data_IF_784043030009
#
_entry.id   IF_784043030009
#
_cell.length_a   1.000
_cell.length_b   1.000
_cell.length_c   1.000
_cell.angle_alpha   90.00
_cell.angle_beta   90.00
_cell.angle_gamma   90.00
#
_symmetry.space_group_name_H-M   'P 1'
#
loop_
_entity.id
_entity.type
_entity.pdbx_description
1 polymer ?
#
# COMPACT_ATOMS: atom_id res chain seq x y z
N UNK A 1 -7.90 3.89 24.59
CA UNK A 1 -9.61 2.84 24.00
C UNK A 1 -9.19 1.85 24.80
N UNK A 2 -8.30 1.03 25.02
CA UNK A 2 -8.62 -0.68 25.84
C UNK A 2 -9.20 -0.13 26.95
N UNK A 3 -9.21 0.86 27.96
CA UNK A 3 -10.09 0.71 29.18
C UNK A 3 -11.06 1.39 28.82
N UNK A 4 -11.39 2.26 27.91
CA UNK A 4 -13.10 2.46 27.64
C UNK A 4 -13.53 1.21 27.00
N UNK A 5 -12.87 0.68 26.22
CA UNK A 5 -13.50 -0.87 25.71
C UNK A 5 -13.92 -1.86 26.81
N UNK A 6 -13.07 -1.97 27.66
CA UNK A 6 -13.22 -2.88 29.19
C UNK A 6 -14.14 -1.78 29.26
N UNK A 7 -14.50 -1.01 29.96
CA UNK A 7 -16.07 -0.08 31.01
C UNK A 7 -16.90 -0.21 30.05
N UNK A 8 -17.05 0.29 28.32
CA UNK A 8 -18.05 -0.18 28.00
C UNK A 8 -18.29 -1.66 27.71
N UNK A 9 -17.59 -2.93 27.88
CA UNK A 9 -17.95 -4.16 27.95
C UNK A 9 -18.54 -4.28 29.22
N UNK A 10 -17.85 -4.09 30.28
CA UNK A 10 -18.59 -4.66 31.62
C UNK A 10 -20.48 -4.03 31.61
N UNK A 11 -20.07 -2.61 31.40
CA UNK A 11 -21.87 -1.99 31.24
C UNK A 11 -23.08 -2.90 30.29
N UNK A 12 -22.35 -3.52 29.28
CA UNK A 12 -23.26 -3.62 28.28
C UNK A 12 -23.38 -5.29 28.96
N UNK A 13 -22.38 -5.84 29.63
CA UNK A 13 -22.75 -7.15 30.14
C UNK A 13 -22.33 -7.54 31.68
N UNK A 14 -24.00 -6.85 32.39
CA UNK A 14 -24.42 -6.43 33.55
C UNK A 14 -23.43 -6.11 34.58
N UNK A 15 -22.46 -6.00 34.43
CA UNK A 15 -21.12 -5.60 35.75
C UNK A 15 -20.45 -3.99 35.36
N UNK A 16 -20.77 -3.11 35.32
CA UNK A 16 -19.70 -1.85 35.06
C UNK A 16 -18.61 -2.16 36.06
N UNK A 17 -17.55 -2.23 35.49
CA UNK A 17 -15.97 -1.96 35.55
C UNK A 17 -15.08 -0.95 35.44
N UNK A 18 -14.36 -0.60 36.80
CA UNK A 18 -13.65 0.79 36.95
C UNK A 18 -12.16 -0.29 37.06
N UNK A 19 -11.07 0.59 36.33
CA UNK A 19 -9.79 0.63 36.96
C UNK A 19 -8.87 1.43 38.01
N UNK A 20 -8.16 1.19 38.97
CA UNK A 20 -7.81 2.12 39.76
C UNK A 20 -6.21 1.43 39.76
N UNK A 21 -4.77 2.47 39.53
CA UNK A 21 -3.93 2.29 39.39
C UNK A 21 -3.11 1.62 41.13
N UNK A 22 -3.84 2.33 41.90
CA UNK A 22 -2.85 2.38 43.26
C UNK A 22 -3.76 1.36 44.28
N UNK A 23 -4.61 1.09 43.56
CA UNK A 23 -5.38 0.32 45.31
C UNK A 23 -5.67 -1.63 44.80
N UNK A 24 -5.13 -2.66 45.36
CA UNK A 24 -5.27 -3.86 45.17
C UNK A 24 -7.36 -3.83 45.45
N UNK A 25 -7.72 -4.84 44.55
CA UNK A 25 -7.00 -5.90 43.44
C UNK A 25 -7.27 -5.04 42.10
N UNK A 26 -6.69 -3.39 41.83
CA UNK A 26 -6.82 -3.01 40.81
C UNK A 26 -8.52 -2.76 39.98
N UNK A 27 -8.90 -3.98 39.95
CA UNK A 27 -10.35 -3.63 39.24
C UNK A 27 -11.60 -4.42 40.29
N UNK A 28 -12.64 -2.83 39.53
CA UNK A 28 -13.84 -2.59 40.83
C UNK A 28 -14.84 -2.50 40.16
N UNK A 29 -16.15 -2.90 41.18
CA UNK A 29 -17.23 -2.70 40.44
C UNK A 29 -17.41 -1.49 40.61
N UNK A 30 -17.91 -0.74 39.28
CA UNK A 30 -17.86 0.76 39.07
C UNK A 30 -20.09 1.10 39.28
N UNK A 31 -19.91 1.17 40.46
CA UNK A 31 -21.28 1.07 41.23
C UNK A 31 -22.37 2.37 40.85
N UNK A 32 -21.40 3.56 40.15
CA UNK A 32 -22.20 5.22 39.78
C UNK A 32 -22.02 4.66 37.99
N UNK A 33 -21.15 4.33 37.25
CA UNK A 33 -21.15 3.78 36.29
C UNK A 33 -21.06 4.76 35.40
N UNK A 34 -20.27 5.64 36.14
CA UNK A 34 -18.95 6.94 35.57
C UNK A 34 -17.54 6.38 34.88
N UNK A 35 -17.16 4.81 35.18
CA UNK A 35 -16.33 5.06 33.83
C UNK A 35 -15.17 5.20 34.86
N UNK A 36 -14.89 5.82 35.78
CA UNK A 36 -13.66 5.91 37.05
C UNK A 36 -13.90 5.11 38.35
N UNK A 37 -12.60 4.57 38.89
CA UNK A 37 -12.55 4.44 40.06
C UNK A 37 -12.43 5.37 41.34
N UNK A 38 -13.50 5.92 42.31
CA UNK A 38 -13.00 6.85 42.92
C UNK A 38 -12.53 6.07 44.15
N UNK A 39 -12.55 6.86 45.62
CA UNK A 39 -11.99 6.50 46.48
C UNK A 39 -13.07 5.26 47.55
N UNK A 40 -14.57 5.92 47.04
CA UNK A 40 -15.83 4.75 47.58
C UNK A 40 -15.61 3.59 46.70
N UNK A 41 -14.89 3.09 45.70
CA UNK A 41 -15.61 2.28 44.76
C UNK A 41 -13.95 1.40 44.90
N UNK A 42 -12.33 2.01 45.13
CA UNK A 42 -11.53 1.08 45.28
C UNK A 42 -11.49 0.73 46.41
N UNK A 43 -12.06 -0.01 46.96
CA UNK A 43 -12.32 -0.89 48.41
C UNK A 43 -11.81 -2.28 48.36
N UNK A 44 -11.38 -3.01 48.72
CA UNK A 44 -10.89 -4.24 48.26
C UNK A 44 -12.73 -5.22 48.65
N UNK A 45 -13.96 -4.43 49.59
CA UNK A 45 -15.11 -5.19 49.88
C UNK A 45 -16.00 -5.14 48.20
N UNK A 46 -15.55 -4.15 47.28
CA UNK A 46 -15.93 -3.83 45.69
C UNK A 46 -14.93 -4.32 44.62
N UNK A 47 -14.40 -5.37 45.10
CA UNK A 47 -13.44 -6.16 43.87
C UNK A 47 -14.41 -6.62 43.06
N UNK A 48 -13.71 -6.38 41.51
CA UNK A 48 -14.48 -6.78 40.55
C UNK A 48 -14.74 -8.49 40.84
N UNK A 49 -16.07 -8.82 40.10
CA UNK A 49 -16.49 -10.27 40.60
C UNK A 49 -17.02 -10.62 39.18
N UNK A 50 -17.38 -10.12 38.23
CA UNK A 50 -18.69 -10.38 37.23
C UNK A 50 -17.17 -10.69 35.41
N UNK A 51 -16.30 -11.45 35.93
CA UNK A 51 -15.28 -11.63 34.56
C UNK A 51 -15.51 -12.36 33.95
N UNK A 52 -15.81 -11.94 33.03
CA UNK A 52 -15.31 -12.90 31.55
C UNK A 52 -14.32 -13.38 31.10
N UNK A 53 -14.44 -14.22 30.01
CA UNK A 53 -13.01 -14.40 29.81
C UNK A 53 -11.80 -13.39 28.12
N UNK A 54 -13.69 -12.64 28.18
CA UNK A 54 -13.13 -11.50 27.06
C UNK A 54 -12.79 -10.56 28.16
N UNK A 55 -12.81 -10.05 29.45
CA UNK A 55 -12.31 -8.99 30.29
C UNK A 55 -10.82 -9.70 30.85
N UNK A 56 -11.06 -10.99 31.20
CA UNK A 56 -9.59 -11.52 31.57
C UNK A 56 -8.70 -11.03 31.14
N UNK A 57 -8.59 -11.55 29.84
CA UNK A 57 -7.82 -11.10 28.57
C UNK A 57 -7.28 -9.63 28.68
N UNK A 58 -8.38 -9.00 28.36
CA UNK A 58 -8.20 -7.59 28.06
C UNK A 58 -7.46 -6.35 29.38
N UNK A 59 -7.95 -6.89 30.27
CA UNK A 59 -7.90 -6.17 32.08
C UNK A 59 -6.44 -6.79 31.81
N UNK A 60 -5.69 -7.74 31.91
CA UNK A 60 -4.77 -8.72 32.09
C UNK A 60 -3.41 -7.78 30.86
N UNK A 61 -4.04 -7.32 29.76
CA UNK A 61 -2.68 -6.88 28.70
C UNK A 61 -3.13 -5.33 29.68
N UNK A 62 -4.28 -5.16 29.57
CA UNK A 62 -4.16 -3.25 30.32
C UNK A 62 -3.07 -3.34 31.56
N UNK A 63 -3.20 -4.19 32.00
CA UNK A 63 -2.36 -4.05 33.87
C UNK A 63 -0.79 -4.52 33.17
N UNK A 64 -0.49 -5.12 32.11
CA UNK A 64 0.96 -5.72 32.01
C UNK A 64 1.33 -3.88 31.43
N UNK A 65 0.54 -3.57 30.28
CA UNK A 65 1.02 -2.37 29.86
C UNK A 65 0.95 -0.74 31.17
N UNK A 66 0.21 -1.10 31.90
CA UNK A 66 0.54 0.17 32.83
C UNK A 66 1.12 -0.12 33.90
N UNK A 67 1.44 -1.35 34.20
CA UNK A 67 2.58 -1.31 35.23
C UNK A 67 4.18 -1.55 34.59
N UNK A 68 4.48 -1.19 33.55
CA UNK A 68 5.81 -0.90 32.70
C UNK A 68 5.93 0.34 32.35
N UNK A 69 6.16 1.67 33.22
CA UNK A 69 6.58 3.38 32.68
C UNK A 69 7.09 3.00 31.38
N UNK A 70 8.40 2.43 31.99
CA UNK A 70 9.05 2.02 30.73
C UNK A 70 8.72 1.22 29.56
N UNK A 71 7.23 0.85 29.10
CA UNK A 71 6.84 0.28 27.77
C UNK A 71 7.23 0.85 26.22
N UNK A 72 7.00 2.25 26.75
CA UNK A 72 7.59 2.83 25.45
C UNK A 72 8.84 2.81 25.22
N UNK A 73 9.90 2.52 26.09
CA UNK A 73 11.06 2.16 25.30
C UNK A 73 11.77 0.12 25.44
N UNK A 74 11.28 0.05 26.40
CA UNK A 74 11.47 -1.71 26.24
C UNK A 74 10.71 -2.43 25.03
N UNK A 75 9.95 -2.02 24.96
CA UNK A 75 9.40 -2.82 23.67
C UNK A 75 7.73 -2.46 23.41
N UNK A 76 7.63 -0.84 22.72
CA UNK A 76 6.66 0.00 22.56
C UNK A 76 5.57 -1.40 21.89
N UNK A 77 6.26 -1.91 20.47
CA UNK A 77 5.83 -2.79 19.68
C UNK A 77 4.90 -3.75 20.16
N UNK A 78 5.38 -4.63 21.00
CA UNK A 78 4.93 -5.62 21.50
C UNK A 78 3.41 -5.03 22.63
N UNK A 79 3.72 -3.78 23.02
CA UNK A 79 2.31 -3.19 23.79
C UNK A 79 1.19 -3.42 23.22
N UNK A 80 1.86 -2.03 21.96
CA UNK A 80 0.36 -1.79 21.33
C UNK A 80 0.12 -3.05 20.18
N UNK A 81 0.83 -4.13 19.89
CA UNK A 81 -0.02 -5.46 19.54
C UNK A 81 -1.15 -6.24 20.92
N UNK A 82 -0.20 -6.31 22.19
CA UNK A 82 -1.57 -6.61 22.89
C UNK A 82 -2.38 -5.53 23.50
N UNK A 83 -2.34 -4.16 23.34
CA UNK A 83 -3.37 -3.72 23.61
C UNK A 83 -4.25 -3.20 22.58
N UNK A 84 -3.68 -3.18 20.95
CA UNK A 84 -4.75 -3.32 20.18
C UNK A 84 -5.86 -4.72 19.82
N UNK A 85 -4.91 -5.56 20.07
CA UNK A 85 -5.77 -6.93 19.87
C UNK A 85 -6.95 -6.87 21.02
N UNK A 86 -6.55 -6.87 22.08
CA UNK A 86 -7.26 -6.71 23.13
C UNK A 86 -8.81 -5.56 22.92
N UNK A 87 -8.47 -4.74 22.29
CA UNK A 87 -9.72 -3.96 22.20
C UNK A 87 -9.93 -4.73 20.38
N UNK A 88 -9.74 -5.44 19.91
CA UNK A 88 -10.16 -5.72 18.49
C UNK A 88 -10.89 -7.16 19.13
N UNK A 89 -10.30 -7.90 20.48
CA UNK A 89 -11.22 -8.99 20.73
C UNK A 89 -12.23 -8.16 21.58
N UNK A 90 -12.27 -7.42 22.17
CA UNK A 90 -13.57 -6.85 23.20
C UNK A 90 -14.19 -6.14 22.04
N UNK A 91 -14.24 -5.30 21.30
CA UNK A 91 -14.95 -4.81 20.58
C UNK A 91 -16.13 -6.09 19.24
N UNK A 92 -15.45 -7.66 19.36
CA UNK A 92 -16.29 -8.49 18.84
C UNK A 92 -17.65 -9.13 19.56
N UNK A 93 -17.65 -8.20 21.31
CA UNK A 93 -18.54 -8.23 22.21
C UNK A 93 -19.47 -7.39 22.67
N UNK A 94 -19.02 -6.35 21.87
CA UNK A 94 -19.74 -4.78 21.99
C UNK A 94 -20.66 -4.54 21.00
N UNK A 95 -21.86 -3.97 21.50
CA UNK A 95 -22.94 -3.50 20.16
C UNK A 95 -22.33 -2.09 19.34
N UNK A 96 -21.93 -1.09 20.45
CA UNK A 96 -21.23 0.02 19.81
C UNK A 96 -19.79 -0.26 19.59
N UNK A 97 -19.14 -0.53 18.73
CA UNK A 97 -17.67 -0.53 18.96
C UNK A 97 -16.72 0.73 18.94
N UNK A 98 -15.68 0.35 19.82
CA UNK A 98 -14.53 1.28 20.28
C UNK A 98 -14.20 1.96 18.82
N UNK A 99 -13.70 2.96 18.39
CA UNK A 99 -13.63 3.46 17.24
C UNK A 99 -12.50 3.35 16.97
N UNK A 100 -11.75 2.12 16.02
CA UNK A 100 -10.11 1.66 15.95
C UNK A 100 -9.39 2.38 14.34
N UNK A 101 -10.51 3.32 13.62
CA UNK A 101 -9.96 3.45 11.85
C UNK A 101 -8.70 4.00 12.34
N UNK A 102 -8.41 5.04 13.60
CA UNK A 102 -6.88 5.67 13.21
C UNK A 102 -5.75 4.74 14.20
N UNK A 103 -6.23 3.43 14.81
CA UNK A 103 -5.13 2.81 15.28
C UNK A 103 -4.52 1.79 14.50
N UNK A 104 -3.38 1.78 14.66
CA UNK A 104 -2.38 0.54 13.52
C UNK A 104 -1.50 -0.06 14.54
N UNK A 105 -1.51 -1.36 14.47
CA UNK A 105 -0.68 -2.35 14.80
C UNK A 105 0.03 -2.66 14.96
N UNK A 106 0.64 -2.32 13.62
CA UNK A 106 1.96 -2.64 12.98
C UNK A 106 2.89 -1.08 12.98
N UNK A 107 4.16 -1.36 12.46
CA UNK A 107 4.80 0.06 12.34
C UNK A 107 4.57 0.09 10.65
N UNK A 108 5.03 1.75 9.97
CA UNK A 108 3.97 2.10 8.87
C UNK A 108 5.58 1.74 8.10
N UNK A 109 4.91 1.40 6.56
CA UNK A 109 5.36 1.49 5.48
C UNK A 109 6.45 0.91 5.46
N UNK A 110 8.01 1.46 5.18
CA UNK A 110 9.28 0.85 4.90
C UNK A 110 9.74 0.07 6.04
N UNK A 111 9.25 0.45 7.20
CA UNK A 111 9.58 -0.06 8.88
C UNK A 111 8.67 -1.28 8.84
N UNK A 112 7.47 -1.77 8.27
CA UNK A 112 6.81 -2.71 8.35
C UNK A 112 7.42 -4.02 8.56
N UNK A 113 8.22 -5.09 9.35
CA UNK A 113 8.93 -5.48 8.99
C UNK A 113 7.84 -6.61 9.36
N UNK A 114 6.22 -6.75 9.63
CA UNK A 114 5.45 -8.03 9.83
C UNK A 114 4.74 -8.16 8.25
N UNK A 115 4.78 -7.23 7.43
CA UNK A 115 4.48 -6.92 5.98
C UNK A 115 4.38 -8.19 5.16
N UNK A 116 3.70 -8.53 3.92
CA UNK A 116 4.31 -9.69 3.17
C UNK A 116 5.46 -9.45 2.72
N UNK A 117 5.96 -8.30 2.51
CA UNK A 117 6.86 -7.55 1.74
C UNK A 117 8.52 -7.73 2.38
N UNK A 118 8.51 -8.26 4.01
CA UNK A 118 9.69 -8.71 4.74
C UNK A 118 9.54 -10.00 4.98
N UNK A 119 8.27 -10.90 5.44
CA UNK A 119 7.69 -12.07 5.73
C UNK A 119 7.70 -13.35 4.86
N UNK A 120 7.97 -12.62 3.50
CA UNK A 120 7.65 -13.64 2.27
C UNK A 120 8.56 -14.82 2.30
N UNK A 121 9.71 -14.47 3.44
CA UNK A 121 11.32 -15.36 2.72
C UNK A 121 11.29 -16.32 4.48
N UNK A 122 10.24 -16.28 5.29
CA UNK A 122 10.57 -16.78 6.69
C UNK A 122 10.93 -18.32 6.73
N UNK A 123 9.79 -19.26 5.28
CA UNK A 123 10.14 -20.41 5.14
C UNK A 123 11.37 -20.36 4.55
N UNK A 124 12.03 -19.74 3.57
CA UNK A 124 13.03 -19.54 3.20
C UNK A 124 14.24 -19.90 4.06
N UNK A 125 14.41 -18.54 4.96
CA UNK A 125 15.41 -18.36 5.91
C UNK A 125 16.44 -17.46 5.39
N UNK A 126 15.95 -16.84 3.72
CA UNK A 126 16.72 -16.03 3.37
C UNK A 126 16.22 -15.41 1.85
N UNK A 127 16.69 -14.28 1.49
CA UNK A 127 15.88 -13.64 0.28
C UNK A 127 16.91 -13.18 -0.76
N UNK A 128 16.56 -14.07 -1.88
CA UNK A 128 17.66 -14.10 -3.02
C UNK A 128 17.99 -12.90 -3.57
N UNK A 129 18.80 -12.95 -4.53
CA UNK A 129 20.12 -12.20 -5.65
C UNK A 129 19.13 -11.60 -5.70
N UNK A 130 18.04 -11.68 -6.43
CA UNK A 130 16.95 -10.85 -7.34
C UNK A 130 16.04 -10.28 -6.38
N UNK A 131 16.16 -10.39 -5.13
CA UNK A 131 15.04 -9.37 -4.47
C UNK A 131 15.88 -9.01 -3.35
N UNK A 132 16.42 -9.28 -2.69
CA UNK A 132 17.02 -8.55 -2.20
C UNK A 132 17.88 -7.18 -2.08
N UNK A 133 17.57 -6.58 -3.63
CA UNK A 133 17.62 -4.81 -3.47
C UNK A 133 16.93 -3.97 -3.40
N UNK A 134 15.58 -4.83 -2.75
CA UNK A 134 14.48 -3.88 -2.15
C UNK A 134 13.91 -4.45 -0.87
N UNK A 135 14.27 -6.00 -0.66
CA UNK A 135 13.44 -6.78 0.63
C UNK A 135 14.31 -7.32 1.67
N UNK A 136 16.20 -6.80 1.33
CA UNK A 136 17.12 -6.67 2.60
C UNK A 136 17.43 -5.82 3.04
N UNK A 137 16.64 -5.11 3.20
CA UNK A 137 17.20 -3.73 4.05
C UNK A 137 18.81 -3.08 3.55
N UNK A 138 19.62 -2.56 4.64
CA UNK A 138 21.07 -1.85 4.02
C UNK A 138 22.04 -2.90 3.05
N UNK A 139 21.82 -4.25 3.91
CA UNK A 139 23.09 -5.62 3.24
C UNK A 139 22.18 -5.76 1.74
N UNK A 140 21.32 -5.99 1.52
CA UNK A 140 20.43 -6.31 0.04
C UNK A 140 21.49 -4.79 -0.61
N UNK A 141 20.58 -3.71 -0.61
CA UNK A 141 20.28 -2.07 -1.33
C UNK A 141 21.35 -2.08 -1.44
N UNK A 142 22.26 -1.92 -0.04
CA UNK A 142 23.70 -0.97 -0.69
C UNK A 142 25.09 -1.69 -1.33
N UNK A 143 24.69 -3.27 -0.91
CA UNK A 143 25.39 -4.17 -2.19
C UNK A 143 24.88 -4.38 -3.25
N UNK A 144 23.84 -4.23 -3.79
CA UNK A 144 23.02 -3.08 -5.22
C UNK A 144 23.38 -2.49 -5.84
N UNK A 145 23.36 -1.11 -5.13
CA UNK A 145 24.11 0.42 -4.67
C UNK A 145 25.64 0.88 -5.69
N UNK A 146 26.16 -0.58 -4.71
CA UNK A 146 27.75 -0.39 -4.94
C UNK A 146 27.72 -1.39 -6.22
N UNK A 147 27.81 -2.23 -6.12
CA UNK A 147 27.92 -3.52 -7.23
C UNK A 147 26.63 -3.68 -8.78
N UNK A 148 25.72 -3.05 -8.57
CA UNK A 148 24.63 -3.15 -9.77
C UNK A 148 24.06 -4.86 -9.75
N UNK A 149 24.21 -5.57 -8.86
CA UNK A 149 23.50 -7.01 -8.73
C UNK A 149 23.13 -6.94 -7.20
N UNK A 150 22.26 -7.54 -6.90
CA UNK A 150 21.96 -8.23 -5.79
C UNK A 150 22.89 -9.69 -5.28
N UNK A 151 22.92 -9.89 -4.07
CA UNK A 151 23.38 -10.78 -3.51
C UNK A 151 22.07 -11.93 -2.67
N UNK A 152 22.33 -13.16 -2.08
CA UNK A 152 21.92 -13.81 -1.27
C UNK A 152 22.04 -13.23 0.45
N UNK A 153 21.27 -13.39 0.70
CA UNK A 153 20.82 -12.29 2.18
C UNK A 153 20.30 -13.09 2.67
N UNK A 154 20.46 -13.65 4.26
CA UNK A 154 19.96 -14.07 5.22
C UNK A 154 18.26 -13.33 5.52
N UNK A 155 17.62 -14.07 5.97
CA UNK A 155 15.69 -13.24 6.22
C UNK A 155 16.69 -12.28 7.46
N UNK A 156 15.70 -11.00 7.22
CA UNK A 156 15.46 -10.03 8.60
C UNK A 156 14.26 -10.05 9.16
N UNK A 157 14.00 -10.01 10.50
CA UNK A 157 12.36 -9.53 10.85
C UNK A 157 11.96 -8.19 10.17
N UNK A 158 13.11 -7.54 10.34
CA UNK A 158 12.49 -5.89 10.18
C UNK A 158 12.59 -5.58 8.90
N UNK A 159 11.62 -4.27 8.53
CA UNK A 159 11.54 -3.65 7.00
C UNK A 159 12.83 -3.04 6.36
N UNK A 160 12.76 -2.02 6.23
CA UNK A 160 14.32 -1.57 5.77
C UNK A 160 14.57 -0.44 7.22
N UNK A 161 15.85 -0.33 7.25
CA UNK A 161 16.39 0.27 8.24
C UNK A 161 16.97 1.60 7.71
N UNK A 162 17.46 2.50 8.65
CA UNK A 162 17.41 3.57 8.65
C UNK A 162 18.93 4.16 7.55
N UNK A 163 19.54 2.68 7.43
CA UNK A 163 21.04 2.76 7.08
C UNK A 163 20.96 2.12 5.56
N UNK A 164 19.69 1.46 5.34
CA UNK A 164 18.93 1.70 4.06
C UNK A 164 19.66 3.13 3.16
N UNK A 165 18.74 3.81 3.84
CA UNK A 165 18.91 5.02 2.73
C UNK A 165 19.31 6.47 3.26
N UNK A 166 20.22 6.36 4.49
CA UNK A 166 21.26 7.34 5.01
C UNK A 166 22.67 6.96 5.71
N UNK A 167 23.88 7.44 4.91
CA UNK A 167 24.93 7.22 5.02
C UNK A 167 25.46 7.55 6.48
N UNK A 168 24.65 8.64 7.39
CA UNK A 168 24.53 8.84 8.67
C UNK A 168 23.65 9.40 8.55
N UNK A 169 23.15 8.80 10.06
CA UNK A 169 21.67 9.47 10.72
C UNK A 169 22.35 10.13 11.93
N UNK A 170 23.37 10.46 12.66
CA UNK A 170 24.18 11.04 13.86
C UNK A 170 24.36 12.53 12.75
N UNK A 171 24.09 13.91 13.77
CA UNK A 171 24.46 15.23 13.25
C UNK A 171 25.59 15.28 12.45
N UNK A 172 26.01 15.45 11.14
CA UNK A 172 24.71 15.80 10.11
C UNK A 172 24.35 15.12 9.44
N UNK A 173 23.15 14.30 9.72
CA UNK A 173 22.32 13.55 8.74
C UNK A 173 22.87 13.28 7.45
N UNK A 174 22.89 12.21 7.04
CA UNK A 174 23.03 11.81 4.86
C UNK A 174 22.52 10.65 4.57
N UNK A 175 22.32 11.32 3.34
CA UNK A 175 21.43 10.37 2.28
C UNK A 175 22.12 9.79 1.63
N UNK A 176 22.29 8.43 1.47
CA UNK A 176 22.80 7.97 0.06
C UNK A 176 22.65 8.06 -0.94
N UNK A 177 23.68 8.72 -1.81
CA UNK A 177 23.87 9.02 -3.15
C UNK A 177 23.76 7.95 -4.53
N UNK A 178 22.48 8.03 -4.67
CA UNK A 178 22.47 6.90 -6.09
C UNK A 178 22.77 7.28 -7.25
N UNK A 179 23.87 7.02 -7.96
CA UNK A 179 23.78 7.94 -9.26
C UNK A 179 22.97 7.84 -10.43
N UNK A 180 22.41 6.94 -10.79
CA UNK A 180 21.64 6.44 -11.64
C UNK A 180 20.80 5.42 -11.59
N UNK A 181 19.70 5.22 -12.34
CA UNK A 181 18.80 3.87 -11.96
C UNK A 181 18.49 3.58 -13.36
N UNK A 182 18.91 2.22 -12.86
CA UNK A 182 18.38 1.38 -15.00
C UNK A 182 17.13 0.81 -14.69
N UNK A 183 16.07 1.33 -15.90
CA UNK A 183 14.76 0.75 -15.68
C UNK A 183 14.99 -0.47 -16.43
N UNK A 184 13.79 -1.56 -16.65
CA UNK A 184 13.38 -2.36 -16.95
C UNK A 184 13.74 -2.64 -18.62
N UNK A 185 13.50 -1.50 -19.06
CA UNK A 185 13.11 -0.70 -20.52
C UNK A 185 14.77 -1.09 -20.90
N UNK A 186 15.67 -1.08 -20.15
CA UNK A 186 17.37 -0.43 -20.42
C UNK A 186 17.54 0.99 -20.48
N UNK A 187 16.25 1.99 -20.29
CA UNK A 187 16.89 3.42 -20.14
C UNK A 187 17.69 3.00 -18.69
N UNK A 188 19.29 4.63 -18.70
CA UNK A 188 19.19 4.95 -17.53
C UNK A 188 19.06 6.30 -17.07
N UNK A 189 18.53 6.59 -16.04
CA UNK A 189 18.27 7.64 -15.66
C UNK A 189 19.20 8.34 -14.87
N UNK A 190 19.65 9.60 -14.46
CA UNK A 190 20.32 10.56 -13.48
C UNK A 190 19.51 11.39 -13.13
N UNK A 191 18.38 11.19 -11.92
CA UNK A 191 17.35 12.18 -11.59
C UNK A 191 17.97 13.26 -10.43
N UNK A 192 17.36 14.35 -10.64
CA UNK A 192 18.01 15.39 -9.12
C UNK A 192 17.80 14.89 -8.18
N UNK A 193 18.56 15.38 -6.97
CA UNK A 193 18.34 14.91 -5.58
C UNK A 193 18.15 13.49 -5.16
N UNK A 194 17.45 13.35 -4.34
CA UNK A 194 17.17 11.97 -3.75
C UNK A 194 16.07 10.79 -4.53
N UNK A 195 15.56 10.88 -5.31
CA UNK A 195 15.07 9.90 -6.49
C UNK A 195 15.42 8.88 -7.05
N UNK A 196 16.77 8.90 -7.53
CA UNK A 196 17.57 7.72 -7.83
C UNK A 196 16.94 6.47 -6.69
N UNK A 197 17.63 7.04 -5.17
CA UNK A 197 16.98 5.80 -4.48
C UNK A 197 15.97 5.26 -3.83
N UNK A 198 14.74 6.18 -4.37
CA UNK A 198 13.34 5.99 -4.21
C UNK A 198 13.17 4.75 -5.55
N UNK A 199 13.13 5.23 -7.05
CA UNK A 199 13.38 4.77 -8.28
C UNK A 199 13.95 3.18 -8.53
N UNK A 200 15.22 3.16 -7.45
CA UNK A 200 15.88 1.86 -7.77
C UNK A 200 15.16 0.54 -7.18
N UNK A 201 14.25 0.81 -6.22
CA UNK A 201 13.30 0.07 -5.87
C UNK A 201 11.84 0.13 -6.60
N UNK A 202 11.44 0.96 -6.14
CA UNK A 202 10.38 1.91 -7.11
C UNK A 202 10.07 1.91 -8.76
N UNK A 203 10.86 1.13 -9.63
CA UNK A 203 10.80 0.78 -11.13
C UNK A 203 10.01 0.19 -11.91
N UNK A 204 9.84 -1.01 -10.81
CA UNK A 204 8.88 -2.47 -11.96
C UNK A 204 10.48 -3.47 -12.38
N UNK A 205 10.10 -4.18 -12.82
CA UNK A 205 10.74 -5.57 -12.96
C UNK A 205 11.32 -6.06 -14.47
N UNK A 206 9.56 -5.47 -15.63
CA UNK A 206 9.65 -5.88 -16.67
C UNK A 206 8.92 -4.39 -16.95
N UNK A 207 8.67 -4.52 -18.64
CA UNK A 207 8.99 -3.58 -19.53
C UNK A 207 8.12 -3.73 -20.70
N UNK A 208 7.83 -3.09 -21.80
CA UNK A 208 7.40 -3.14 -22.83
C UNK A 208 8.50 -4.22 -23.65
N UNK A 209 9.80 -3.94 -23.19
CA UNK A 209 10.35 -4.34 -24.12
C UNK A 209 10.57 -6.18 -23.82
N UNK A 210 10.28 -5.91 -22.32
CA UNK A 210 10.42 -8.05 -21.95
C UNK A 210 9.12 -8.88 -22.62
N UNK A 211 8.42 -7.56 -22.72
CA UNK A 211 6.88 -8.41 -22.64
C UNK A 211 7.16 -8.69 -24.37
N UNK A 212 7.03 -7.79 -25.20
CA UNK A 212 7.72 -7.98 -26.89
C UNK A 212 8.69 -8.87 -26.93
N UNK A 213 9.74 -9.02 -26.15
CA UNK A 213 10.83 -10.16 -26.05
C UNK A 213 10.19 -11.60 -25.80
N UNK A 214 9.20 -11.61 -25.05
CA UNK A 214 7.96 -12.77 -24.65
C UNK A 214 7.57 -13.36 -25.72
N UNK A 215 6.95 -12.19 -25.66
CA UNK A 215 5.91 -12.09 -27.95
C UNK A 215 6.59 -13.04 -28.81
N UNK A 216 7.62 -12.22 -29.02
CA UNK A 216 8.29 -12.69 -29.64
C UNK A 216 9.16 -14.42 -29.69
N UNK A 217 8.97 -15.48 -28.89
CA UNK A 217 9.23 -16.37 -28.52
C UNK A 217 8.13 -17.11 -29.23
N UNK A 218 6.99 -16.81 -29.30
CA UNK A 218 5.90 -17.51 -29.51
C UNK A 218 5.58 -18.55 -27.86
N UNK A 219 5.37 -18.31 -27.20
CA UNK A 219 5.45 -18.80 -26.05
C UNK A 219 3.93 -17.79 -24.95
N UNK A 220 3.25 -17.56 -25.15
CA UNK A 220 2.77 -16.72 -23.99
C UNK A 220 2.24 -16.68 -23.14
N UNK A 221 2.49 -16.39 -22.32
CA UNK A 221 2.64 -16.03 -20.35
C UNK A 221 2.45 -14.20 -20.06
N UNK A 222 1.38 -14.28 -19.02
CA UNK A 222 1.91 -13.06 -18.08
C UNK A 222 3.17 -13.08 -18.02
N UNK A 223 3.42 -11.44 -17.58
CA UNK A 223 4.73 -10.65 -17.39
C UNK A 223 4.03 -9.47 -15.95
N UNK A 224 4.84 -9.79 -14.95
CA UNK A 224 4.28 -9.07 -14.13
C UNK A 224 5.04 -8.07 -13.52
N UNK A 225 4.37 -6.56 -13.88
CA UNK A 225 5.23 -5.39 -13.80
C UNK A 225 6.39 -5.27 -12.44
N UNK A 226 5.36 -6.14 -11.63
CA UNK A 226 6.06 -5.74 -9.74
C UNK A 226 5.67 -4.75 -9.34
N UNK A 227 5.64 -5.10 -8.01
CA UNK A 227 4.68 -3.77 -7.68
C UNK A 227 5.58 -2.27 -7.14
N UNK A 228 4.53 -1.17 -7.09
CA UNK A 228 4.46 0.01 -7.05
C UNK A 228 5.68 0.70 -7.45
N UNK A 229 5.47 0.49 -9.23
CA UNK A 229 6.66 1.08 -10.07
C UNK A 229 6.29 2.14 -10.04
N UNK A 230 6.58 3.14 -9.11
CA UNK A 230 6.24 4.69 -9.48
C UNK A 230 6.86 5.61 -9.81
N UNK A 231 8.32 5.62 -9.44
CA UNK A 231 9.48 6.17 -10.64
C UNK A 231 9.14 5.96 -11.93
N UNK A 232 8.50 4.32 -12.19
CA UNK A 232 8.24 4.49 -13.91
C UNK A 232 6.84 5.09 -14.17
N UNK A 233 5.99 5.01 -13.27
CA UNK A 233 4.87 5.87 -13.74
C UNK A 233 4.89 7.48 -13.90
N UNK A 234 5.92 7.92 -13.31
CA UNK A 234 6.34 9.34 -12.94
C UNK A 234 7.43 9.99 -13.50
N UNK A 235 7.95 9.00 -14.72
CA UNK A 235 8.69 9.09 -15.57
C UNK A 235 8.28 8.83 -17.20
N UNK A 236 6.76 8.55 -16.97
CA UNK A 236 6.35 8.02 -18.17
C UNK A 236 7.09 7.15 -19.35
N UNK A 237 6.66 7.98 -20.51
CA UNK A 237 7.29 7.76 -21.75
C UNK A 237 9.44 7.97 -21.54
N UNK A 238 9.63 8.65 -20.75
CA UNK A 238 10.65 8.63 -20.61
C UNK A 238 12.00 7.88 -19.94
N UNK A 239 10.73 6.74 -19.57
CA UNK A 239 11.26 5.39 -18.87
C UNK A 239 10.83 3.84 -19.59
N UNK A 240 9.82 4.14 -20.27
CA UNK A 240 9.68 3.20 -21.57
C UNK A 240 9.35 1.83 -20.56
N UNK A 241 8.74 1.82 -19.93
CA UNK A 241 8.24 1.09 -18.62
C UNK A 241 7.11 0.31 -18.81
N UNK A 242 5.53 1.07 -18.53
CA UNK A 242 4.48 0.53 -19.41
C UNK A 242 4.44 0.23 -20.88
N UNK A 243 3.36 -0.91 -21.45
CA UNK A 243 3.24 -1.03 -22.90
C UNK A 243 3.02 -0.39 -23.55
N UNK A 244 3.69 0.88 -24.32
CA UNK A 244 3.40 1.77 -24.90
C UNK A 244 3.45 0.77 -26.75
N UNK A 245 1.85 1.55 -27.53
CA UNK A 245 1.21 1.01 -28.32
C UNK A 245 2.18 1.47 -29.71
N UNK A 246 2.53 1.12 -30.57
CA UNK A 246 3.49 1.16 -31.97
C UNK A 246 1.99 2.55 -32.73
N UNK A 247 3.09 3.57 -33.10
CA UNK A 247 2.32 4.38 -33.98
C UNK A 247 1.54 5.43 -32.76
N UNK A 248 1.70 5.00 -31.27
CA UNK A 248 1.19 6.38 -30.07
C UNK A 248 2.53 6.81 -29.77
N UNK A 249 1.79 8.19 -29.38
CA UNK A 249 2.77 9.16 -28.40
C UNK A 249 2.28 9.15 -27.00
N UNK A 250 3.16 9.20 -25.71
CA UNK A 250 2.76 9.16 -24.50
C UNK A 250 3.52 10.21 -23.79
N UNK A 251 2.19 10.60 -22.32
CA UNK A 251 2.94 11.30 -21.66
C UNK A 251 4.16 11.31 -21.08
N UNK A 252 5.17 12.48 -21.20
CA UNK A 252 6.80 12.60 -20.82
C UNK A 252 6.58 12.13 -18.77
N UNK A 253 7.58 12.32 -18.30
CA UNK A 253 7.63 12.94 -16.75
C UNK A 253 6.61 14.08 -16.57
N UNK A 254 6.05 13.50 -15.16
CA UNK A 254 4.93 14.37 -14.17
C UNK A 254 5.84 15.60 -14.01
N UNK A 255 4.82 16.51 -14.73
CA UNK A 255 5.38 18.11 -14.38
C UNK A 255 4.21 18.73 -13.59
N UNK A 256 4.54 19.07 -12.38
CA UNK A 256 3.76 19.78 -11.10
C UNK A 256 4.75 21.27 -10.95
N UNK A 257 3.20 21.62 -10.27
CA UNK A 257 4.38 23.24 -9.42
C UNK A 257 4.76 22.60 -8.13
N UNK A 258 4.04 21.85 -7.20
CA UNK A 258 4.42 21.45 -5.68
C UNK A 258 5.79 20.59 -6.13
N UNK A 259 6.52 20.41 -7.14
CA UNK A 259 7.56 19.71 -7.29
C UNK A 259 7.25 18.52 -7.93
N UNK A 260 8.47 17.91 -8.32
CA UNK A 260 8.60 16.81 -9.34
C UNK A 260 9.33 15.67 -8.42
N UNK A 261 9.94 15.74 -7.79
CA UNK A 261 10.72 14.58 -6.96
C UNK A 261 10.09 14.15 -5.71
N UNK A 262 10.14 12.76 -5.75
CA UNK A 262 9.68 11.83 -4.78
C UNK A 262 9.50 12.39 -3.69
N UNK A 263 10.30 13.32 -2.61
CA UNK A 263 10.43 13.70 -1.59
C UNK A 263 9.49 15.11 -1.93
N UNK A 264 9.54 15.94 -2.74
CA UNK A 264 8.44 16.88 -2.63
C UNK A 264 6.74 16.76 -1.77
N UNK A 265 6.91 15.55 -2.62
CA UNK A 265 5.31 15.43 -1.99
C UNK A 265 5.49 13.94 -0.50
N UNK A 266 6.23 12.95 -0.92
CA UNK A 266 6.61 12.30 0.10
C UNK A 266 7.75 12.21 1.15
N UNK A 267 7.87 13.57 1.73
CA UNK A 267 8.97 14.09 2.52
C UNK A 267 8.69 13.62 3.68
N UNK A 268 9.75 12.82 4.21
CA UNK A 268 10.34 12.46 5.35
C UNK A 268 10.30 13.09 6.82
N UNK A 269 10.63 14.23 6.54
CA UNK A 269 10.65 15.46 7.54
C UNK A 269 9.62 16.14 7.59
N UNK A 270 8.23 16.40 7.04
CA UNK A 270 7.26 16.70 7.60
C UNK A 270 6.40 15.43 7.98
N UNK A 271 6.70 14.09 7.25
CA UNK A 271 5.61 12.98 7.37
C UNK A 271 6.64 12.08 8.85
N UNK A 272 7.41 12.49 9.35
CA UNK A 272 8.03 12.15 10.52
C UNK A 272 8.54 10.34 9.89
N UNK A 273 8.95 10.20 8.30
CA UNK A 273 9.42 8.96 7.80
C UNK A 273 8.13 8.28 7.31
N UNK A 274 6.67 8.50 7.42
CA UNK A 274 5.84 7.93 6.75
C UNK A 274 5.37 7.84 5.67
N UNK A 275 6.38 8.86 5.04
CA UNK A 275 5.84 8.77 3.58
C UNK A 275 4.82 9.16 3.13
N UNK A 276 3.74 9.06 4.16
CA UNK A 276 2.08 9.28 3.85
C UNK A 276 1.56 10.65 3.73
N UNK A 277 1.18 10.73 2.18
CA UNK A 277 0.61 12.05 2.16
C UNK A 277 -0.64 12.78 3.10
N UNK A 278 -0.68 11.79 3.50
CA UNK A 278 -2.01 12.16 4.31
C UNK A 278 -1.33 12.92 5.89
N UNK A 279 -0.65 12.52 5.74
CA UNK A 279 0.53 13.13 7.23
C UNK A 279 1.24 14.96 6.67
N UNK A 280 1.24 15.03 5.46
CA UNK A 280 1.74 16.20 4.95
C UNK A 280 0.55 17.10 4.19
N UNK A 281 -0.55 16.81 4.51
CA UNK A 281 -1.61 17.42 3.55
C UNK A 281 -1.78 18.78 3.57
N UNK A 282 -2.12 19.24 5.06
CA UNK A 282 -2.08 20.12 5.68
C UNK A 282 -0.98 21.60 4.95
N UNK A 283 0.14 20.93 4.99
CA UNK A 283 1.23 21.59 4.91
C UNK A 283 1.96 22.12 3.20
N UNK A 284 1.31 21.00 2.73
CA UNK A 284 2.47 21.01 1.24
C UNK A 284 0.92 20.83 0.05
N UNK A 285 -0.75 20.01 0.15
CA UNK A 285 -1.19 19.80 -0.97
C UNK A 285 -2.52 21.04 -1.11
N UNK A 286 -3.14 21.12 0.27
CA UNK A 286 -4.13 22.07 0.40
C UNK A 286 -4.21 23.15 -0.03
N UNK A 287 -3.25 24.13 -0.12
CA UNK A 287 -3.41 25.70 -1.21
C UNK A 287 -3.83 25.21 -2.34
N UNK A 288 -3.08 23.90 -3.11
CA UNK A 288 -3.77 24.11 -4.62
C UNK A 288 -5.28 23.39 -4.46
N UNK A 289 -5.04 21.98 -3.98
CA UNK A 289 -5.92 21.13 -3.87
C UNK A 289 -6.84 21.06 -2.95
N UNK A 290 -7.43 22.53 -2.49
CA UNK A 290 -9.16 22.69 -1.94
C UNK A 290 -10.16 21.87 -2.53
N UNK A 291 -10.17 21.94 -3.59
CA UNK A 291 -10.91 20.68 -4.35
C UNK A 291 -11.35 19.01 -3.47
N UNK A 292 -10.16 18.91 -2.85
CA UNK A 292 -10.13 17.38 -2.37
C UNK A 292 -10.37 17.20 -0.73
N UNK A 293 -10.99 18.30 -0.35
CA UNK A 293 -11.74 18.31 0.73
C UNK A 293 -10.77 17.51 2.23
N UNK A 294 -9.51 17.78 2.17
CA UNK A 294 -8.86 16.84 3.16
C UNK A 294 -8.02 15.96 2.53
N UNK A 295 -8.70 15.11 1.27
CA UNK A 295 -7.88 13.61 0.96
C UNK A 295 -7.52 14.17 -0.30
N UNK A 296 -6.38 13.28 -0.70
CA UNK A 296 -5.52 13.39 -2.14
C UNK A 296 -6.77 12.24 -2.77
N UNK A 297 -7.27 11.30 -2.41
CA UNK A 297 -7.92 10.52 -3.09
C UNK A 297 -9.21 11.67 -3.53
N UNK A 298 -9.50 12.59 -3.31
CA UNK A 298 -10.45 13.24 -3.98
C UNK A 298 -10.11 14.56 -5.26
N UNK A 299 -8.49 14.09 -5.73
CA UNK A 299 -8.28 15.47 -6.53
C UNK A 299 -8.96 15.52 -7.64
N UNK A 300 -9.31 16.38 -8.18
CA UNK A 300 -9.82 16.19 -9.48
C UNK A 300 -9.33 17.87 -10.84
N UNK A 301 -8.73 18.91 -9.85
CA UNK A 301 -8.64 20.39 -10.83
C UNK A 301 -7.99 19.82 -11.79
N UNK A 302 -6.38 19.22 -12.39
CA UNK A 302 -6.04 19.46 -13.59
C UNK A 302 -6.60 18.56 -14.93
N UNK A 303 -7.71 17.65 -14.08
CA UNK A 303 -7.58 16.42 -15.93
C UNK A 303 -9.44 17.07 -15.29
N UNK A 304 -10.24 18.04 -16.58
CA UNK A 304 -11.82 17.81 -16.14
C UNK A 304 -12.29 17.21 -17.44
N UNK A 305 -11.48 16.12 -18.53
CA UNK A 305 -12.32 15.30 -18.82
C UNK A 305 -12.70 13.78 -18.11
N UNK A 306 -13.86 13.65 -18.62
CA UNK A 306 -14.63 12.27 -18.27
C UNK A 306 -13.61 11.68 -19.41
N UNK A 307 -12.46 11.00 -18.78
CA UNK A 307 -11.72 9.93 -19.72
C UNK A 307 -12.06 8.50 -19.65
N UNK A 308 -12.81 8.25 -18.48
CA UNK A 308 -13.20 6.52 -18.79
C UNK A 308 -15.17 6.76 -19.77
N UNK A 309 -15.60 8.08 -19.95
CA UNK A 309 -16.63 8.25 -20.62
C UNK A 309 -17.75 7.42 -19.94
N UNK A 310 -18.13 7.41 -18.17
CA UNK A 310 -19.28 6.98 -17.95
C UNK A 310 -20.03 8.25 -17.97
N UNK A 311 -19.59 9.40 -17.69
CA UNK A 311 -20.83 10.94 -18.25
C UNK A 311 -20.52 11.34 -17.33
N UNK A 312 -19.61 11.33 -16.16
CA UNK A 312 -19.31 12.02 -14.59
C UNK A 312 -18.25 12.65 -14.82
N UNK A 313 -18.02 13.94 -15.33
CA UNK A 313 -16.27 14.74 -15.40
C UNK A 313 -16.23 15.38 -14.16
N UNK A 314 -16.95 14.68 -12.98
CA UNK A 314 -16.55 15.32 -11.58
C UNK A 314 -16.30 14.51 -10.71
N UNK A 315 -16.13 13.41 -10.60
CA UNK A 315 -14.98 12.60 -9.56
C UNK A 315 -13.75 12.53 -10.05
N UNK A 316 -12.91 12.11 -8.98
CA UNK A 316 -11.65 12.26 -8.46
C UNK A 316 -10.78 11.19 -9.74
N UNK A 317 -9.59 12.15 -10.14
CA UNK A 317 -8.68 11.36 -11.02
C UNK A 317 -8.39 9.69 -10.80
N UNK A 318 -8.80 9.30 -9.45
CA UNK A 318 -8.63 7.56 -9.23
C UNK A 318 -9.38 7.17 -9.79
N UNK A 319 -10.83 7.32 -9.70
CA UNK A 319 -12.17 6.76 -10.39
C UNK A 319 -11.95 6.59 -11.78
N UNK A 320 -11.36 8.10 -12.34
CA UNK A 320 -11.33 7.88 -13.68
C UNK A 320 -10.28 6.71 -14.04
N UNK A 321 -9.64 6.58 -14.00
CA UNK A 321 -8.16 5.79 -13.77
C UNK A 321 -9.23 3.84 -13.67
N UNK A 322 -9.85 4.04 -12.24
CA UNK A 322 -10.55 2.72 -12.50
C UNK A 322 -11.92 2.34 -13.22
N UNK A 323 -12.31 3.35 -13.77
CA UNK A 323 -12.98 3.32 -15.47
C UNK A 323 -12.58 2.84 -16.51
N UNK A 324 -11.57 3.48 -16.88
CA UNK A 324 -10.93 2.88 -18.21
C UNK A 324 -10.16 1.48 -17.14
N UNK A 325 -9.58 1.04 -16.29
CA UNK A 325 -9.66 -0.66 -15.83
C UNK A 325 -10.47 -1.00 -16.00
N UNK A 326 -11.37 -1.03 -15.90
CA UNK A 326 -12.92 -1.53 -15.31
C UNK A 326 -13.23 -1.69 -17.33
N UNK A 327 -13.08 -1.11 -18.36
CA UNK A 327 -13.36 -0.83 -19.91
C UNK A 327 -12.14 -1.83 -20.27
N UNK A 328 -11.30 -1.72 -19.59
CA UNK A 328 -9.83 -2.58 -20.15
C UNK A 328 -10.43 -4.02 -19.84
N UNK A 329 -10.44 -4.07 -18.73
CA UNK A 329 -11.21 -5.79 -18.01
C UNK A 329 -12.00 -6.68 -18.65
N UNK A 330 -13.47 -5.58 -19.13
CA UNK A 330 -14.25 -5.79 -20.06
C UNK A 330 -13.94 -6.07 -21.73
N UNK A 331 -12.87 -5.52 -22.06
CA UNK A 331 -12.28 -5.98 -22.80
C UNK A 331 -11.05 -6.86 -23.40
N UNK A 332 -10.38 -7.56 -21.79
CA UNK A 332 -10.00 -8.47 -21.89
C UNK A 332 -11.09 -9.60 -22.00
N UNK A 333 -11.48 -9.76 -21.17
CA UNK A 333 -12.97 -10.99 -20.82
C UNK A 333 -13.80 -10.95 -21.96
N UNK A 334 -14.00 -9.77 -22.61
CA UNK A 334 -14.34 -10.01 -24.37
C UNK A 334 -14.01 -11.11 -25.13
N UNK A 335 -12.02 -10.69 -24.95
CA UNK A 335 -10.99 -11.65 -25.67
C UNK A 335 -11.18 -13.34 -25.57
N UNK A 336 -11.08 -13.27 -23.65
CA UNK A 336 -11.25 -14.34 -22.99
C UNK A 336 -11.83 -14.60 -22.11
N UNK A 337 -12.19 -15.56 -21.59
CA UNK A 337 -13.02 -16.34 -20.29
C UNK A 337 -11.91 -15.90 -19.25
N UNK A 338 -11.69 -14.95 -19.02
CA UNK A 338 -10.65 -14.74 -17.98
C UNK A 338 -11.26 -13.76 -16.46
N UNK A 339 -11.19 -14.26 -15.31
CA UNK A 339 -11.17 -13.40 -14.13
C UNK A 339 -9.90 -12.38 -13.82
N UNK A 340 -9.40 -11.87 -12.87
CA UNK A 340 -8.31 -10.82 -12.37
C UNK A 340 -8.51 -11.19 -11.04
N UNK A 341 -7.72 -11.70 -10.28
CA UNK A 341 -7.77 -11.03 -8.42
C UNK A 341 -6.11 -10.60 -8.37
N UNK A 342 -5.79 -9.22 -7.43
CA UNK A 342 -4.70 -8.72 -7.42
C UNK A 342 -4.01 -9.56 -5.96
N UNK A 343 -4.66 -10.27 -5.25
CA UNK A 343 -3.64 -10.82 -4.02
C UNK A 343 -3.03 -11.80 -4.26
N UNK A 344 -3.82 -12.53 -5.30
CA UNK A 344 -3.24 -14.05 -5.22
C UNK A 344 -2.68 -14.30 -6.50
N UNK A 345 -1.27 -14.81 -6.77
CA UNK A 345 -0.55 -15.16 -7.45
C UNK A 345 -1.18 -16.41 -8.32
N UNK A 346 -1.14 -16.91 -10.31
CA UNK A 346 -0.67 -15.82 -10.90
C UNK A 346 -1.60 -14.68 -11.21
N UNK A 347 -2.36 -13.84 -10.38
CA UNK A 347 -3.22 -12.93 -10.80
C UNK A 347 -4.74 -13.18 -11.56
N UNK A 348 -4.48 -13.78 -12.79
CA UNK A 348 -5.43 -14.46 -14.14
C UNK A 348 -5.92 -15.43 -13.66
N UNK A 349 -7.23 -16.03 -14.10
CA UNK A 349 -7.44 -16.95 -13.70
C UNK A 349 -8.50 -17.30 -14.69
N UNK A 350 -8.96 -18.57 -14.99
CA UNK A 350 -9.62 -18.96 -15.69
C UNK A 350 -11.41 -18.71 -15.01
N UNK A 351 -12.28 -17.77 -15.91
CA UNK A 351 -13.55 -17.57 -15.21
C UNK A 351 -14.38 -18.74 -15.68
N UNK A 352 -14.93 -19.85 -14.81
CA UNK A 352 -14.92 -21.12 -15.13
C UNK A 352 -16.23 -20.80 -15.07
N UNK A 353 -17.35 -19.93 -14.35
CA UNK A 353 -18.52 -20.11 -14.45
C UNK A 353 -19.11 -18.88 -15.00
N UNK A 354 -18.29 -17.86 -16.16
CA UNK A 354 -19.21 -16.98 -17.17
C UNK A 354 -19.48 -15.51 -16.20
N UNK A 355 -19.29 -15.27 -14.54
CA UNK A 355 -19.61 -13.82 -14.29
C UNK A 355 -18.76 -13.39 -13.97
N UNK A 356 -17.30 -12.76 -14.92
CA UNK A 356 -16.92 -12.09 -14.89
C UNK A 356 -15.97 -11.73 -13.77
N UNK A 357 -16.02 -12.60 -12.72
CA UNK A 357 -15.61 -12.53 -11.29
C UNK A 357 -14.67 -13.38 -10.56
N UNK A 358 -13.79 -12.75 -9.73
CA UNK A 358 -13.11 -14.05 -9.19
C UNK A 358 -13.68 -14.79 -8.38
N UNK A 359 -14.06 -15.65 -8.44
CA UNK A 359 -14.58 -16.76 -6.88
C UNK A 359 -13.54 -16.89 -6.24
N UNK A 360 -14.12 -17.34 -5.13
CA UNK A 360 -12.77 -17.92 -3.94
C UNK A 360 -12.89 -19.45 -4.96
N UNK A 361 -13.41 -20.33 -5.20
CA UNK A 361 -13.47 -21.42 -6.36
C UNK A 361 -12.53 -21.27 -7.14
N UNK A 362 -12.54 -20.24 -8.18
CA UNK A 362 -11.43 -19.49 -8.85
C UNK A 362 -10.37 -19.23 -8.95
N UNK A 363 -9.95 -18.73 -7.60
CA UNK A 363 -8.98 -18.32 -7.44
C UNK A 363 -8.17 -19.00 -6.81
N UNK A 364 -7.87 -20.28 -7.79
CA UNK A 364 -6.51 -21.39 -6.85
C UNK A 364 -5.41 -21.73 -7.75
N UNK A 365 -4.58 -21.76 -7.50
CA UNK A 365 -3.32 -21.91 -8.82
C UNK A 365 -3.17 -22.83 -10.23
N UNK A 366 -3.84 -23.93 -9.93
CA UNK A 366 -4.37 -25.12 -10.37
C UNK A 366 -5.59 -24.10 -11.53
N UNK A 367 -6.45 -23.60 -11.73
CA UNK A 367 -7.05 -22.33 -12.50
C UNK A 367 -6.44 -21.28 -12.91
N UNK A 368 -5.06 -21.15 -13.12
CA UNK A 368 -4.63 -20.02 -13.41
C UNK A 368 -4.90 -20.10 -15.41
N UNK A 369 -4.83 -18.96 -15.49
CA UNK A 369 -5.25 -18.60 -16.86
C UNK A 369 -3.88 -18.79 -17.80
N UNK A 370 -4.07 -19.29 -19.00
CA UNK A 370 -2.98 -19.93 -19.83
C UNK A 370 -2.75 -19.37 -21.03
N UNK A 371 -4.01 -18.99 -21.51
CA UNK A 371 -4.49 -19.21 -23.26
C UNK A 371 -3.91 -17.35 -23.39
N UNK A 372 -3.19 -16.82 -22.78
CA UNK A 372 -2.84 -15.45 -23.40
C UNK A 372 -2.53 -15.40 -25.01
N UNK A 373 -3.09 -14.67 -25.57
CA UNK A 373 -2.44 -13.61 -26.67
C UNK A 373 -1.57 -12.54 -27.35
N UNK A 374 -0.64 -12.21 -27.83
CA UNK A 374 0.11 -11.03 -28.10
C UNK A 374 -0.63 -9.91 -27.37
N UNK A 375 -2.35 -9.71 -28.18
CA UNK A 375 -2.93 -8.60 -27.46
C UNK A 375 -3.00 -8.80 -26.01
N UNK A 376 -3.38 -9.59 -25.44
CA UNK A 376 -3.58 -10.00 -24.11
C UNK A 376 -2.78 -10.10 -23.59
N UNK A 377 -1.66 -10.38 -23.79
CA UNK A 377 -0.17 -9.92 -22.69
C UNK A 377 0.10 -8.57 -22.74
N UNK A 378 -0.16 -7.34 -23.53
CA UNK A 378 0.10 -6.06 -23.31
C UNK A 378 -0.82 -5.63 -22.40
N UNK A 379 -2.01 -5.92 -22.84
CA UNK A 379 -3.39 -5.46 -22.13
C UNK A 379 -3.43 -6.01 -20.79
N UNK A 380 -3.02 -6.98 -20.39
CA UNK A 380 -3.16 -7.57 -19.46
C UNK A 380 -1.66 -6.67 -17.94
N UNK A 381 -0.58 -6.44 -18.92
CA UNK A 381 0.17 -5.90 -18.15
C UNK A 381 0.04 -4.14 -18.18
N UNK A 382 -0.25 -3.30 -18.68
CA UNK A 382 -1.06 -2.26 -18.69
C UNK A 382 -2.31 -2.35 -17.89
N UNK A 383 -2.99 -3.65 -17.51
CA UNK A 383 -3.79 -3.63 -16.72
C UNK A 383 -3.07 -3.85 -15.21
N UNK A 384 -2.07 -5.02 -14.63
CA UNK A 384 -1.49 -4.59 -13.64
C UNK A 384 -0.67 -3.75 -13.74
N UNK A 385 0.23 -3.00 -14.31
CA UNK A 385 0.31 -1.75 -13.97
C UNK A 385 -0.19 -0.96 -13.14
N UNK A 386 -1.84 -0.41 -13.42
CA UNK A 386 -2.22 0.32 -13.10
C UNK A 386 -3.30 -0.34 -11.65
N UNK A 387 -2.67 -1.17 -11.56
CA UNK A 387 -3.48 -2.21 -10.18
C UNK A 387 -2.09 -2.63 -9.43
N UNK A 388 -0.85 -2.53 -9.81
CA UNK A 388 0.59 -2.08 -8.84
C UNK A 388 0.69 -1.14 -8.78
N UNK A 389 0.15 -0.40 -8.96
CA UNK A 389 0.83 1.56 -8.73
C UNK A 389 -0.40 2.41 -8.67
N UNK A 390 -1.17 2.24 -7.25
CA UNK A 390 -2.59 3.00 -6.77
C UNK A 390 -2.07 4.27 -6.84
N UNK A 391 -1.06 5.12 -6.83
CA UNK A 391 -0.77 6.36 -6.72
C UNK A 391 -0.83 6.98 -8.52
N UNK A 392 -0.95 5.82 -9.51
CA UNK A 392 -1.25 6.59 -10.72
C UNK A 392 -1.81 7.79 -11.25
N UNK A 393 -2.95 7.89 -10.66
CA UNK A 393 -3.90 9.28 -10.81
C UNK A 393 -2.95 10.29 -10.46
N UNK A 394 -1.55 10.46 -9.48
CA UNK A 394 -0.97 11.49 -8.74
C UNK A 394 0.02 11.66 -9.65
N UNK A 395 0.72 10.34 -9.91
CA UNK A 395 2.17 10.38 -10.32
C UNK A 395 2.18 10.50 -11.77
N UNK A 396 0.85 9.91 -12.96
CA UNK A 396 0.96 10.22 -14.25
C UNK A 396 -0.01 10.42 -14.65
N UNK A 397 -1.62 10.93 -14.59
CA UNK A 397 -2.69 10.93 -15.18
C UNK A 397 -2.55 10.15 -16.38
N UNK A 398 -2.28 10.72 -17.45
CA UNK A 398 -2.10 11.20 -18.97
C UNK A 398 -1.65 9.83 -19.28
N UNK A 399 -0.21 9.74 -18.47
CA UNK A 399 0.47 8.20 -19.37
C UNK A 399 -0.44 7.03 -18.95
N UNK A 400 -0.69 7.09 -17.22
CA UNK A 400 -1.47 5.82 -17.19
C UNK A 400 -2.85 5.54 -18.05
N UNK A 401 -3.96 6.69 -18.36
CA UNK A 401 -4.84 7.08 -18.90
C UNK A 401 -4.62 6.34 -20.23
N UNK A 402 -3.75 7.41 -21.03
CA UNK A 402 -3.56 6.32 -22.00
C UNK A 402 -3.06 4.93 -22.89
N UNK A 403 -2.19 4.41 -21.42
CA UNK A 403 -1.78 3.13 -21.64
C UNK A 403 -2.85 1.89 -21.33
N UNK A 404 -3.91 2.61 -20.61
CA UNK A 404 -5.16 2.08 -20.25
C UNK A 404 -6.23 1.86 -21.53
N UNK A 405 -6.30 2.92 -21.96
CA UNK A 405 -7.06 3.45 -23.55
C UNK A 405 -6.48 2.95 -24.56
N UNK A 406 -5.54 2.63 -24.89
CA UNK A 406 -4.68 2.24 -26.18
C UNK A 406 -4.71 0.57 -25.88
N UNK A 407 -4.64 0.34 -24.88
CA UNK A 407 -5.31 -1.12 -24.51
C UNK A 407 -6.42 -1.95 -24.62
N UNK A 408 -7.46 -1.21 -24.40
CA UNK A 408 -8.82 -0.74 -24.98
C UNK A 408 -9.04 -1.14 -26.39
N UNK A 409 -8.22 -0.19 -27.21
CA UNK A 409 -8.29 -0.06 -28.44
C UNK A 409 -7.60 -1.51 -29.10
N UNK A 410 -6.50 -1.76 -28.89
CA UNK A 410 -5.78 -3.24 -29.11
C UNK A 410 -6.62 -4.46 -29.12
N UNK A 411 -6.82 -4.29 -28.14
CA UNK A 411 -8.71 -5.32 -27.95
C UNK A 411 -9.81 -5.37 -28.93
N UNK A 412 -10.09 -4.25 -29.32
CA UNK A 412 -11.21 -4.14 -30.27
C UNK A 412 -12.48 -3.24 -29.30
N UNK A 413 -12.07 -3.07 -28.37
CA UNK A 413 -13.19 -2.66 -27.36
C UNK A 413 -13.87 -1.28 -27.86
N UNK A 414 -14.99 -0.54 -27.44
CA UNK A 414 -15.65 0.19 -27.92
C UNK A 414 -14.90 1.78 -26.85
N UNK A 415 -14.21 2.83 -28.01
CA UNK A 415 -13.90 4.07 -27.09
C UNK A 415 -15.09 5.10 -27.29
N UNK A 416 -15.87 4.85 -28.08
CA UNK A 416 -16.30 6.15 -28.55
C UNK A 416 -17.05 7.05 -27.56
N UNK A 417 -16.89 6.74 -26.38
CA UNK A 417 -17.02 7.44 -25.18
C UNK A 417 -16.37 8.04 -24.57
N UNK A 418 -15.35 7.47 -24.58
CA UNK A 418 -13.70 7.18 -23.83
C UNK A 418 -13.23 8.76 -24.06
N UNK A 419 -11.85 9.36 -23.41
CA UNK A 419 -11.87 10.61 -23.79
C UNK A 419 -10.27 10.00 -23.85
N UNK A 420 -9.12 9.95 -24.64
CA UNK A 420 -7.75 9.71 -24.45
C UNK A 420 -6.95 11.15 -24.44
N UNK A 421 -6.20 11.13 -22.91
CA UNK A 421 -5.75 12.45 -22.23
C UNK A 421 -4.73 12.89 -23.52
N UNK A 422 -4.48 14.15 -23.77
CA UNK A 422 -2.81 14.78 -25.29
C UNK A 422 -2.15 13.99 -24.08
N UNK A 423 -0.96 13.70 -25.44
CA UNK A 423 0.11 14.02 -25.00
C UNK A 423 0.56 15.23 -24.53
N UNK A 424 0.39 15.97 -23.60
CA UNK A 424 1.29 16.96 -22.93
C UNK A 424 2.38 17.75 -23.61
N UNK A 425 2.58 18.84 -23.56
CA UNK A 425 3.32 19.85 -24.27
C UNK A 425 4.78 19.06 -23.99
#
# INVERSE_FOLDING_TARGET
>A
KVLAAIAQYGTEHQTPICYSVSSYPYWFADGNGDGTCDATESVSANAFKGWTARLLRATYNFQLASKDPGAFAHNAKYIIQLLYDSVTDVNKGLTAKVDMLRSVRTDMGHFNGASEAARRWDTGEQVDASCSPCHSGQQGFRFFAQYGVGQVVPETANGLECQTCHDSVADPVTVLKVASVKFPSGVVRTEPGNDNICESCHRGRESKATVDAQIATGKFKFLNIHYLPAGATKLGSAAHVGYEYVGKTYAGPLVHQGGTQCTSCHDPVASNHTFQIADVWGARCQTCHADANGDAQNIRLVHPADSDGDGNAREPLAAEIDGLAAKLMAAMQTAAPLCYDGHTYPYFFNDKNGDKLCGATEVVSANAFAAFTPALMKASFNYQFSRKEPGAWAHNFDYMAQLLYDGIVDLGGNVTTLVRPPTGP
#
